data_IF_661949858786
#
_entry.id   IF_661949858786
#
_cell.length_a   1.000
_cell.length_b   1.000
_cell.length_c   1.000
_cell.angle_alpha   90.00
_cell.angle_beta   90.00
_cell.angle_gamma   90.00
#
_symmetry.space_group_name_H-M   'P 1'
#
loop_
_entity.id
_entity.type
_entity.pdbx_description
1 polymer ?
#
# COMPACT_ATOMS: atom_id res chain seq x y z
N UNK A 1 6.28 1.58 17.89
CA UNK A 1 5.85 2.77 17.36
C UNK A 1 4.23 2.28 17.60
N UNK A 2 3.72 3.78 17.97
CA UNK A 2 2.10 4.14 18.27
C UNK A 2 1.44 4.56 17.59
N UNK A 3 1.53 4.13 16.24
CA UNK A 3 0.37 4.84 15.24
C UNK A 3 -0.46 4.44 15.29
N UNK A 4 -1.68 5.76 15.07
CA UNK A 4 -3.31 4.91 14.95
C UNK A 4 -3.59 4.72 13.05
N UNK A 5 -4.02 4.06 13.18
CA UNK A 5 -4.99 3.53 11.97
C UNK A 5 -6.19 3.61 11.86
N UNK A 6 -6.69 4.49 10.68
CA UNK A 6 -7.86 4.80 10.27
C UNK A 6 -8.19 4.55 8.85
N UNK A 7 -9.51 4.92 8.44
CA UNK A 7 -10.08 4.82 7.21
C UNK A 7 -9.92 6.54 6.97
N UNK A 8 -9.14 6.67 5.38
CA UNK A 8 -8.93 7.97 4.73
C UNK A 8 -10.18 8.71 4.39
N UNK A 9 -10.01 9.96 4.69
CA UNK A 9 -10.92 10.54 4.48
C UNK A 9 -9.97 11.83 3.44
N UNK A 10 -11.03 13.07 2.27
CA UNK A 10 -11.14 14.03 1.76
C UNK A 10 -9.86 14.77 2.01
N UNK A 11 -9.74 14.51 3.54
CA UNK A 11 -8.91 16.33 4.34
C UNK A 11 -7.59 15.37 3.78
N UNK A 12 -7.57 14.24 4.12
CA UNK A 12 -6.05 13.45 3.58
C UNK A 12 -5.45 13.30 2.30
N UNK A 13 -6.38 13.41 1.14
CA UNK A 13 -5.31 13.32 -0.14
C UNK A 13 -4.08 14.04 -0.59
N UNK A 14 -3.53 15.40 0.23
CA UNK A 14 -2.71 15.89 -0.07
C UNK A 14 -1.29 15.47 0.88
N UNK A 15 -1.44 14.53 2.13
CA UNK A 15 -0.82 13.77 2.70
C UNK A 15 -0.34 12.85 2.14
N UNK A 16 -1.45 11.94 1.83
CA UNK A 16 -1.45 10.69 1.36
C UNK A 16 -0.54 10.95 0.12
N UNK A 17 -0.97 11.67 -1.05
CA UNK A 17 -0.27 11.88 -2.13
C UNK A 17 1.17 12.53 -1.49
N UNK A 18 2.04 13.20 -0.74
CA UNK A 18 3.15 12.96 0.02
C UNK A 18 3.94 12.07 0.28
N UNK A 19 3.38 11.22 1.07
CA UNK A 19 3.76 9.80 1.64
C UNK A 19 4.24 9.29 0.43
N UNK A 20 3.12 8.93 -0.52
CA UNK A 20 3.52 8.16 -1.84
C UNK A 20 4.83 8.33 -2.40
N UNK A 21 4.48 10.05 -3.19
CA UNK A 21 5.96 10.46 -3.67
C UNK A 21 7.21 10.32 -2.93
N UNK A 22 7.16 10.60 -1.58
CA UNK A 22 8.18 10.49 -1.01
C UNK A 22 9.17 9.08 -0.98
N UNK A 23 8.37 7.85 -1.09
CA UNK A 23 8.90 6.73 -0.14
C UNK A 23 9.07 5.96 -1.96
N UNK A 24 8.01 7.13 -3.25
CA UNK A 24 9.27 6.24 -4.37
C UNK A 24 9.94 6.82 -4.95
N UNK A 25 10.46 8.17 -4.68
CA UNK A 25 11.33 8.68 -4.90
C UNK A 25 12.69 8.56 -3.92
N UNK A 26 12.82 8.15 -2.87
CA UNK A 26 13.67 7.79 -2.02
C UNK A 26 13.73 6.52 -1.75
N UNK A 27 12.74 5.30 -1.28
CA UNK A 27 12.85 3.90 -1.02
C UNK A 27 13.12 2.83 -2.31
N UNK A 28 12.28 3.52 -3.32
CA UNK A 28 11.79 2.59 -4.46
C UNK A 28 12.47 3.00 -5.47
N UNK A 29 13.41 3.87 -5.84
CA UNK A 29 14.13 4.41 -7.24
C UNK A 29 14.96 3.45 -7.60
N UNK A 30 14.82 1.99 -7.48
CA UNK A 30 16.00 1.67 -7.46
C UNK A 30 14.97 0.20 -8.69
N UNK A 31 13.78 0.17 -7.66
CA UNK A 31 12.48 -0.56 -8.65
C UNK A 31 12.19 0.04 -10.09
N UNK A 32 12.61 1.21 -10.32
CA UNK A 32 11.38 1.57 -11.37
C UNK A 32 12.41 2.67 -11.97
N UNK A 33 12.27 2.38 -12.64
CA UNK A 33 12.51 3.87 -14.18
C UNK A 33 12.46 5.11 -13.63
N UNK A 34 13.16 6.46 -13.81
CA UNK A 34 12.45 7.69 -13.83
C UNK A 34 11.37 8.03 -14.26
N UNK A 35 11.36 7.61 -15.74
CA UNK A 35 9.85 8.13 -16.19
C UNK A 35 8.56 7.49 -15.57
N UNK A 36 8.83 6.00 -15.46
CA UNK A 36 7.81 5.42 -14.35
C UNK A 36 7.25 6.51 -12.96
N UNK A 37 8.38 7.01 -12.65
CA UNK A 37 8.01 7.51 -11.22
C UNK A 37 7.21 8.30 -11.65
N UNK A 38 7.65 9.70 -12.57
CA UNK A 38 7.53 10.36 -12.89
C UNK A 38 5.71 10.43 -13.24
N UNK A 39 5.42 9.45 -14.34
CA UNK A 39 4.06 8.96 -14.91
C UNK A 39 3.23 8.49 -13.23
N UNK A 40 4.24 7.65 -12.15
CA UNK A 40 3.44 7.39 -11.18
C UNK A 40 2.88 8.54 -10.13
N UNK A 41 3.63 9.63 -9.57
CA UNK A 41 3.28 10.67 -9.14
C UNK A 41 1.95 11.53 -9.90
N UNK A 42 2.02 11.56 -11.16
CA UNK A 42 0.69 12.15 -11.92
C UNK A 42 0.05 11.29 -11.15
N UNK A 43 -0.62 10.01 -11.65
CA UNK A 43 -1.19 9.27 -11.02
C UNK A 43 -1.87 8.95 -9.41
N UNK A 44 -0.87 9.44 -8.89
CA UNK A 44 -0.98 9.92 -7.07
C UNK A 44 -1.09 11.28 -6.95
N UNK A 45 -1.36 12.28 -7.82
CA UNK A 45 -1.90 13.55 -7.35
C UNK A 45 -2.83 13.87 -6.58
N UNK A 46 -2.95 15.25 -5.88
CA UNK A 46 -4.01 14.59 -4.65
C UNK A 46 -5.50 14.56 -5.23
N UNK A 47 -5.86 15.30 -6.63
CA UNK A 47 -6.79 14.94 -7.29
C UNK A 47 -6.81 13.54 -7.51
N UNK A 48 -5.88 13.30 -7.62
CA UNK A 48 -6.04 11.35 -8.18
C UNK A 48 -6.54 10.61 -6.82
N UNK A 49 -5.65 10.98 -5.77
CA UNK A 49 -6.03 10.23 -4.49
C UNK A 49 -7.46 10.61 -3.97
N UNK A 50 -8.13 11.63 -4.54
CA UNK A 50 -9.73 11.90 -4.27
C UNK A 50 -10.53 11.01 -5.30
N UNK A 51 -9.96 10.44 -6.44
CA UNK A 51 -10.87 9.87 -7.05
C UNK A 51 -10.79 8.60 -6.89
N UNK A 52 -9.36 8.13 -5.88
CA UNK A 52 -8.77 6.64 -5.33
C UNK A 52 -10.03 6.42 -4.16
N UNK A 53 -10.24 7.57 -3.32
CA UNK A 53 -10.65 7.35 -1.87
C UNK A 53 -12.45 6.94 -2.03
N UNK A 54 -12.37 7.41 -3.85
CA UNK A 54 -14.16 7.16 -3.76
C UNK A 54 -14.12 5.67 -4.26
N UNK A 55 -13.26 5.22 -5.08
CA UNK A 55 -12.99 3.76 -5.73
C UNK A 55 -12.47 2.63 -4.67
N UNK A 56 -11.69 2.59 -3.80
CA UNK A 56 -11.21 1.97 -2.72
C UNK A 56 -11.24 2.18 -1.54
N UNK A 57 -11.24 1.48 -0.43
CA UNK A 57 -11.28 1.18 0.91
C UNK A 57 -9.61 1.64 1.16
N UNK A 58 -9.19 3.16 1.28
CA UNK A 58 -8.03 3.26 1.92
C UNK A 58 -7.88 3.80 3.17
N UNK A 59 -7.08 3.36 3.64
CA UNK A 59 -6.11 3.28 4.92
C UNK A 59 -4.71 4.08 5.24
N UNK A 60 -4.99 5.42 6.41
CA UNK A 60 -3.25 6.24 7.08
C UNK A 60 -3.13 5.40 8.49
N UNK A 61 -2.09 5.27 8.27
CA UNK A 61 -1.60 5.41 9.39
C UNK A 61 -1.11 7.08 10.15
N UNK A 62 -1.25 7.52 11.85
CA UNK A 62 -1.37 8.84 11.54
C UNK A 62 -0.51 8.86 12.84
N UNK A 63 1.06 9.39 13.05
CA UNK A 63 1.74 9.75 13.87
C UNK A 63 1.15 11.43 14.56
N UNK A 64 1.00 11.90 15.72
CA UNK A 64 0.23 13.17 16.10
C UNK A 64 -0.28 13.67 14.97
N UNK A 65 -0.89 13.17 15.05
CA UNK A 65 -2.27 13.61 13.53
C UNK A 65 -1.29 14.11 11.93
N UNK A 66 -0.45 13.35 11.53
CA UNK A 66 0.33 13.73 10.55
C UNK A 66 0.24 12.27 10.04
N UNK A 67 -0.22 12.41 8.78
CA UNK A 67 -0.14 10.54 7.60
C UNK A 67 0.98 10.13 7.72
N UNK A 68 1.86 9.05 8.01
CA UNK A 68 3.19 9.10 7.93
C UNK A 68 3.12 7.14 6.96
N UNK A 69 1.67 6.62 6.47
CA UNK A 69 1.64 5.70 5.75
C UNK A 69 -0.19 5.74 4.94
N UNK A 70 0.13 4.78 3.76
CA UNK A 70 -1.19 4.69 3.13
C UNK A 70 -1.22 3.03 2.89
N UNK A 71 -2.53 2.40 2.91
CA UNK A 71 -2.54 1.21 2.27
C UNK A 71 -4.02 0.80 1.88
N UNK A 72 -4.23 0.43 0.36
CA UNK A 72 -5.95 0.36 -0.17
C UNK A 72 -5.89 -0.90 -0.34
N UNK A 73 -7.71 -1.19 -0.03
CA UNK A 73 -8.17 -2.47 -0.88
C UNK A 73 -8.96 -2.18 -1.69
N UNK A 74 -8.99 -2.98 -3.05
CA UNK A 74 -10.07 -2.88 -4.10
C UNK A 74 -10.20 -4.02 -4.39
N UNK A 75 -11.60 -4.87 -4.17
CA UNK A 75 -11.92 -5.72 -4.15
C UNK A 75 -11.11 -6.66 -2.87
N UNK A 76 -10.93 -7.95 -3.58
CA UNK A 76 -9.29 -8.64 -3.37
C UNK A 76 -8.15 -8.14 -3.13
N UNK A 77 -7.74 -6.62 -4.04
CA UNK A 77 -6.36 -6.87 -4.29
C UNK A 77 -6.25 -5.32 -2.56
N UNK A 78 -4.95 -5.94 -2.58
CA UNK A 78 -4.22 -4.75 -1.93
C UNK A 78 -3.78 -3.75 -2.42
N UNK A 79 -3.46 -2.80 -2.66
CA UNK A 79 -2.74 -1.44 -3.86
C UNK A 79 -2.36 -0.41 -2.69
N UNK A 80 -1.39 0.51 -3.15
CA UNK A 80 -0.77 1.75 -2.67
C UNK A 80 -0.50 1.68 -1.30
N UNK A 81 0.57 0.06 -0.87
CA UNK A 81 0.91 0.22 0.26
C UNK A 81 2.02 1.11 0.71
N UNK A 82 2.33 2.19 0.91
CA UNK A 82 3.47 2.91 1.49
C UNK A 82 3.80 3.57 2.84
N UNK A 83 4.94 3.67 3.04
CA UNK A 83 5.59 4.26 4.26
C UNK A 83 6.14 5.47 4.17
N UNK A 84 5.82 6.51 4.82
CA UNK A 84 6.70 7.52 4.54
C UNK A 84 8.45 6.72 5.08
N UNK A 85 9.94 7.54 4.24
CA UNK A 85 10.80 6.92 4.26
C UNK A 85 11.68 6.86 5.50
N UNK A 86 11.31 7.80 6.61
CA UNK A 86 11.58 8.02 7.50
C UNK A 86 10.72 7.52 8.97
N UNK A 87 9.62 6.69 8.49
CA UNK A 87 8.93 5.78 9.68
C UNK A 87 8.69 4.18 8.52
N UNK A 88 9.98 3.81 7.57
CA UNK A 88 9.99 2.44 7.43
C UNK A 88 10.69 1.89 8.52
N UNK A 89 10.11 0.20 8.76
CA UNK A 89 10.96 -0.57 9.31
C UNK A 89 10.45 -0.34 11.05
N UNK A 90 9.65 0.36 11.63
CA UNK A 90 8.97 0.72 12.24
C UNK A 90 7.89 0.79 12.65
N UNK A 91 7.07 -0.25 11.93
CA UNK A 91 5.84 -1.01 11.91
C UNK A 91 4.66 -0.42 11.31
N UNK A 92 4.70 0.53 11.19
CA UNK A 92 3.57 1.06 10.31
C UNK A 92 2.81 0.00 9.21
N UNK A 93 3.17 -0.09 8.01
CA UNK A 93 3.05 -1.22 7.33
C UNK A 93 2.42 -2.40 7.64
N UNK A 94 2.73 -2.72 8.76
CA UNK A 94 2.20 -4.12 9.52
C UNK A 94 0.92 -3.82 9.77
N UNK A 95 1.07 -2.78 10.23
CA UNK A 95 -0.55 -2.69 11.16
C UNK A 95 -1.74 -1.98 10.41
N UNK A 96 -0.67 -1.18 9.03
CA UNK A 96 -2.11 -1.08 7.87
C UNK A 96 -2.25 -2.39 7.28
N UNK A 97 -1.81 -3.16 6.86
CA UNK A 97 -1.97 -4.49 5.66
C UNK A 97 -2.86 -5.41 7.49
N UNK A 98 -3.23 -5.31 8.89
CA UNK A 98 -3.69 -5.95 9.32
C UNK A 98 -4.66 -5.32 9.24
N UNK A 99 -5.13 -4.05 9.44
CA UNK A 99 -6.61 -3.41 8.85
C UNK A 99 -7.07 -3.33 7.58
N UNK A 100 -6.59 -4.02 6.61
CA UNK A 100 -6.49 -4.31 5.23
C UNK A 100 -7.31 -5.70 5.27
N UNK A 101 -6.56 -6.44 6.09
CA UNK A 101 -6.97 -7.94 6.18
C UNK A 101 -8.42 -8.05 6.87
N UNK A 102 -8.26 -7.27 8.16
CA UNK A 102 -9.75 -7.48 8.51
C UNK A 102 -10.65 -6.80 7.89
N UNK A 103 -10.48 -5.61 6.74
CA UNK A 103 -11.94 -5.22 6.42
C UNK A 103 -11.85 -6.32 5.07
N UNK A 104 -11.04 -6.69 4.81
CA UNK A 104 -11.24 -7.66 3.17
C UNK A 104 -12.17 -9.20 4.16
N UNK A 105 -11.36 -9.31 5.14
CA UNK A 105 -12.38 -10.52 6.07
C UNK A 105 -13.79 -10.12 6.13
N UNK A 106 -14.23 -9.12 6.59
CA UNK A 106 -15.35 -8.41 7.18
C UNK A 106 -16.69 -8.73 5.95
N UNK A 107 -15.79 -8.51 4.37
CA UNK A 107 -16.34 -8.46 3.52
C UNK A 107 -16.03 -9.69 2.41
N UNK A 108 -16.27 -10.80 3.48
CA UNK A 108 -16.04 -12.21 3.53
C UNK A 108 -14.65 -12.77 2.01
N UNK A 109 -13.89 -11.73 2.00
CA UNK A 109 -12.84 -11.97 0.60
C UNK A 109 -11.86 -12.51 1.55
N UNK A 110 -11.52 -14.36 1.31
CA UNK A 110 -10.99 -15.62 1.57
C UNK A 110 -9.44 -15.50 1.07
N UNK A 111 -9.31 -14.54 0.52
CA UNK A 111 -8.41 -14.49 -0.69
C UNK A 111 -7.25 -13.20 -0.73
N UNK A 112 -6.72 -12.75 -0.19
CA UNK A 112 -6.07 -11.45 -1.21
C UNK A 112 -4.53 -12.08 -1.80
N UNK A 113 -4.48 -10.70 -2.89
CA UNK A 113 -4.00 -10.72 -3.58
C UNK A 113 -2.76 -9.14 -3.45
N UNK A 114 -1.66 -8.76 -3.55
CA UNK A 114 -0.53 -7.75 -3.72
C UNK A 114 0.11 -7.92 -5.17
N UNK A 115 0.05 -6.92 -5.81
CA UNK A 115 1.18 -6.50 -6.57
C UNK A 115 2.29 -6.37 -6.00
N UNK A 116 3.17 -6.94 -5.25
CA UNK A 116 4.84 -6.48 -4.95
C UNK A 116 5.79 -5.48 -5.97
N UNK A 117 6.43 -4.69 -5.60
CA UNK A 117 7.93 -4.39 -6.02
C UNK A 117 8.63 -5.32 -5.62
N UNK A 118 9.67 -5.48 -6.21
CA UNK A 118 10.81 -6.40 -5.60
C UNK A 118 11.19 -6.48 -4.67
N UNK A 119 11.96 -5.10 -4.06
CA UNK A 119 12.00 -4.61 -2.64
C UNK A 119 11.21 -4.95 -1.44
N UNK A 120 9.90 -5.26 -1.54
CA UNK A 120 8.81 -5.27 -0.55
C UNK A 120 8.47 -6.93 -0.66
N UNK A 121 9.04 -7.57 -1.55
CA UNK A 121 8.37 -9.04 -1.66
C UNK A 121 8.79 -9.40 -0.02
N UNK A 122 9.75 -9.40 0.44
CA UNK A 122 10.43 -10.36 1.77
C UNK A 122 9.44 -9.31 3.27
N UNK A 123 9.14 -8.17 2.73
CA UNK A 123 8.02 -7.45 3.66
C UNK A 123 6.45 -8.54 3.56
N UNK A 124 6.15 -9.15 2.44
CA UNK A 124 4.38 -9.72 2.24
C UNK A 124 4.97 -10.99 2.91
N UNK A 125 6.21 -11.72 2.45
CA UNK A 125 6.56 -12.60 2.87
C UNK A 125 6.35 -13.29 4.43
N UNK A 126 7.31 -11.41 5.14
CA UNK A 126 7.14 -11.53 6.56
C UNK A 126 5.27 -11.79 7.19
N UNK A 127 4.45 -11.46 6.55
CA UNK A 127 3.34 -11.33 6.61
C UNK A 127 2.68 -12.33 6.04
N UNK A 128 3.11 -13.45 5.29
CA UNK A 128 2.27 -15.10 5.04
C UNK A 128 2.20 -15.07 3.95
N UNK A 129 2.83 -13.73 2.93
CA UNK A 129 2.11 -14.01 1.56
C UNK A 129 2.71 -14.85 0.61
N UNK A 130 2.70 -15.59 -0.37
CA UNK A 130 3.31 -16.81 -1.33
C UNK A 130 3.43 -15.70 -2.39
N UNK A 131 4.45 -15.44 -3.08
CA UNK A 131 4.32 -15.73 -4.41
C UNK A 131 3.74 -16.68 -5.09
N UNK A 132 3.11 -16.10 -6.27
CA UNK A 132 1.75 -16.78 -7.47
C UNK A 132 2.86 -16.83 -8.14
N UNK A 133 3.26 -15.86 -9.12
CA UNK A 133 3.84 -15.25 -10.17
C UNK A 133 4.39 -13.59 -10.53
N UNK A 134 5.46 -13.69 -12.02
CA UNK A 134 5.89 -12.23 -12.09
C UNK A 134 4.68 -11.91 -13.21
N UNK A 135 4.78 -10.65 -12.97
CA UNK A 135 3.85 -9.63 -14.02
C UNK A 135 4.57 -8.96 -14.85
N UNK A 136 4.87 -8.18 -15.61
CA UNK A 136 5.81 -7.28 -16.55
C UNK A 136 4.87 -6.21 -17.25
N UNK A 137 4.84 -5.13 -17.00
CA UNK A 137 4.55 -3.64 -17.65
C UNK A 137 5.58 -2.96 -18.40
N UNK A 138 5.97 -3.35 -19.63
CA UNK A 138 6.94 -2.86 -20.58
C UNK A 138 8.30 -3.34 -19.33
N UNK A 139 9.21 -2.59 -18.97
CA UNK A 139 10.46 -2.87 -17.84
C UNK A 139 10.03 -3.02 -16.78
N UNK A 140 8.62 -2.85 -16.26
CA UNK A 140 8.52 -3.07 -14.72
C UNK A 140 8.09 -4.31 -14.55
N UNK A 141 8.76 -5.13 -13.94
CA UNK A 141 8.49 -6.37 -12.97
C UNK A 141 7.17 -5.96 -11.90
N UNK A 142 6.95 -6.44 -11.53
CA UNK A 142 6.07 -6.57 -10.33
C UNK A 142 5.82 -8.38 -9.97
N UNK A 143 6.02 -8.69 -8.43
CA UNK A 143 5.72 -10.10 -8.19
C UNK A 143 4.27 -10.08 -7.41
N UNK A 144 3.13 -10.85 -8.11
CA UNK A 144 1.83 -11.06 -7.74
C UNK A 144 2.12 -12.22 -6.52
N UNK A 145 1.76 -11.55 -5.41
CA UNK A 145 1.63 -12.90 -3.95
C UNK A 145 0.28 -12.74 -3.57
N UNK A 146 -0.11 -13.39 -3.12
CA UNK A 146 -1.32 -13.81 -2.34
C UNK A 146 -1.30 -14.42 -0.59
N UNK A 147 -2.29 -14.13 -0.30
CA UNK A 147 -2.70 -15.01 1.21
C UNK A 147 -3.72 -15.34 1.06
N UNK A 148 -3.92 -16.34 1.61
CA UNK A 148 -5.31 -16.76 1.92
C UNK A 148 -5.74 -16.08 3.52
N UNK A 149 -7.24 -15.44 3.44
CA UNK A 149 -7.52 -14.97 4.94
C UNK A 149 -8.14 -16.48 5.19
N UNK A 150 -7.46 -16.82 6.58
CA UNK A 150 -8.18 -18.18 7.33
C UNK A 150 -9.51 -17.17 8.18
N UNK A 151 -10.52 -17.84 8.10
CA UNK A 151 -11.35 -17.58 9.24
C UNK A 151 -10.49 -17.23 10.43
N UNK A 152 -10.53 -16.51 11.44
CA UNK A 152 -10.39 -16.23 12.91
C UNK A 152 -11.08 -17.47 13.59
N UNK A 153 -10.89 -18.25 13.81
CA UNK A 153 -11.43 -19.36 14.57
C UNK A 153 -11.67 -18.28 15.97
#
# INVERSE_FOLDING_TARGET
MNCHIRKATDNDATAISRVIVAALRESNRQDYPAAVIAQVEQSFSPSAILRLLVQRQVYVATLDKEVIATASLDQATVRSVFVAPTHQGQGAGRALMAAVESAAHSHGIRRLRVPSSITAEGFYQSLGYSTVRDEYHGEERTIIMEKSLTSLA
#
